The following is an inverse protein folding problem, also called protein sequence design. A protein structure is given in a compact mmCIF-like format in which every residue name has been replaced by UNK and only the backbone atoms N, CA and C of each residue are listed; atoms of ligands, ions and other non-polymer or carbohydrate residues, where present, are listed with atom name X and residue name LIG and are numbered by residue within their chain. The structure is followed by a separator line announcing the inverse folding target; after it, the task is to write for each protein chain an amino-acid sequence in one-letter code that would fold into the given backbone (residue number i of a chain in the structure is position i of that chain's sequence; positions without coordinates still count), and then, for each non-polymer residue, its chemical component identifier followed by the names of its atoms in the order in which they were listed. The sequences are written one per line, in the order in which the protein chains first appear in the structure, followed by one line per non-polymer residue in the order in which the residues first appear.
data_IF_413462144012
#
_entry.id   IF_413462144012
#
_cell.length_a   1.000
_cell.length_b   1.000
_cell.length_c   1.000
_cell.angle_alpha   90.00
_cell.angle_beta   90.00
_cell.angle_gamma   90.00
#
_symmetry.space_group_name_H-M   'P 1'
#
loop_
_entity.id
_entity.type
_entity.pdbx_description
1 polymer ?
#
# COMPACT_ATOMS: atom_id res chain seq x y z
N UNK A 1 4.21 -9.46 9.02
CA UNK A 1 4.59 -9.84 7.67
C UNK A 1 3.89 -8.60 7.23
N UNK A 2 5.46 -7.65 6.46
CA UNK A 2 5.34 -6.31 5.39
C UNK A 2 5.99 -6.20 4.29
N UNK A 3 4.89 -5.67 3.64
CA UNK A 3 4.81 -5.11 2.48
C UNK A 3 6.02 -4.18 1.76
N UNK A 4 6.56 -3.91 1.09
CA UNK A 4 7.99 -3.31 0.86
C UNK A 4 7.51 -2.74 -0.67
N UNK A 5 7.67 -1.88 -0.86
CA UNK A 5 7.60 -0.85 -2.60
C UNK A 5 8.97 -0.18 -2.76
N UNK A 6 9.54 -0.79 -3.67
CA UNK A 6 9.77 -0.39 -4.93
C UNK A 6 9.98 0.33 -6.14
N UNK A 7 10.99 1.31 -6.46
CA UNK A 7 10.43 1.93 -7.52
C UNK A 7 11.68 2.04 -8.50
N UNK A 8 10.66 1.09 -10.03
CA UNK A 8 11.57 0.55 -10.76
C UNK A 8 11.98 1.93 -12.00
N UNK A 9 11.16 2.31 -12.37
CA UNK A 9 11.35 3.44 -13.20
C UNK A 9 10.49 5.00 -13.16
N UNK A 10 11.33 5.81 -13.14
CA UNK A 10 10.72 7.10 -12.61
C UNK A 10 10.00 8.06 -13.70
N UNK A 11 8.86 8.09 -14.30
CA UNK A 11 7.94 8.39 -14.85
C UNK A 11 8.38 10.07 -14.85
N UNK A 12 7.62 11.17 -14.13
CA UNK A 12 7.00 12.57 -14.01
C UNK A 12 8.42 12.55 -12.36
N UNK A 13 9.03 12.95 -12.41
CA UNK A 13 10.34 13.23 -11.45
C UNK A 13 9.78 13.85 -10.08
N UNK A 14 9.44 14.99 -10.30
CA UNK A 14 8.76 15.99 -9.29
C UNK A 14 7.34 15.15 -8.89
N UNK A 15 6.47 14.77 -9.79
CA UNK A 15 4.91 14.09 -9.25
C UNK A 15 5.43 12.83 -8.48
N UNK A 16 6.30 12.27 -8.81
CA UNK A 16 6.78 11.24 -7.88
C UNK A 16 7.15 11.56 -6.57
N UNK A 17 8.12 12.29 -6.30
CA UNK A 17 8.72 12.87 -5.09
C UNK A 17 7.12 13.29 -4.55
N UNK A 18 6.38 14.15 -5.16
CA UNK A 18 5.81 14.71 -4.64
C UNK A 18 4.47 13.27 -3.53
N UNK A 19 4.07 12.92 -4.26
CA UNK A 19 2.92 11.27 -4.00
C UNK A 19 4.01 10.55 -3.12
N UNK A 20 5.12 10.56 -2.99
CA UNK A 20 5.97 9.41 -2.05
C UNK A 20 6.09 10.54 -0.82
N UNK A 21 6.45 11.71 -0.83
CA UNK A 21 6.19 12.83 0.51
C UNK A 21 4.88 12.71 1.10
N UNK A 22 4.02 12.67 -0.06
CA UNK A 22 2.57 12.57 1.03
C UNK A 22 2.45 11.11 1.60
N UNK A 23 2.40 10.12 1.33
CA UNK A 23 2.57 8.76 2.10
C UNK A 23 3.55 8.35 2.64
N UNK A 24 4.52 9.09 2.89
CA UNK A 24 5.54 8.98 3.96
C UNK A 24 6.20 9.76 4.48
N UNK A 25 7.05 10.14 5.82
CA UNK A 25 7.37 11.21 6.05
C UNK A 25 9.00 11.35 6.14
N UNK A 26 9.36 10.52 5.26
CA UNK A 26 10.76 10.58 4.96
C UNK A 26 11.45 11.68 4.43
N UNK A 27 12.60 12.44 4.46
CA UNK A 27 12.90 13.46 3.62
C UNK A 27 13.28 12.94 2.08
N UNK A 28 12.95 13.98 1.49
CA UNK A 28 13.50 14.36 0.04
C UNK A 28 14.88 13.41 -0.09
N UNK A 29 15.86 13.14 0.44
CA UNK A 29 17.02 13.20 0.20
C UNK A 29 17.15 11.65 0.63
N UNK A 30 16.59 11.19 1.86
CA UNK A 30 16.66 10.10 1.50
C UNK A 30 15.60 9.14 0.69
N UNK A 31 14.52 9.28 0.07
CA UNK A 31 13.78 9.13 -0.86
C UNK A 31 14.78 8.81 -1.65
N UNK A 32 15.42 10.16 -2.01
CA UNK A 32 16.52 10.00 -3.47
C UNK A 32 17.42 9.02 -2.99
N UNK A 33 17.63 8.78 -2.13
CA UNK A 33 19.32 7.48 -1.77
C UNK A 33 18.20 6.31 -1.99
N UNK A 34 17.19 6.18 -1.29
CA UNK A 34 16.45 4.78 -1.45
C UNK A 34 16.29 4.31 -3.00
N UNK A 35 15.70 5.47 -3.74
CA UNK A 35 15.50 4.91 -5.28
C UNK A 35 16.91 4.60 -6.21
N UNK A 36 17.93 4.88 -5.59
CA UNK A 36 19.39 5.63 -6.69
C UNK A 36 19.74 4.04 -6.03
N UNK A 37 19.61 3.45 -4.86
CA UNK A 37 20.09 2.28 -4.10
C UNK A 37 18.70 1.14 -4.78
N UNK A 38 18.20 1.10 -5.09
CA UNK A 38 17.02 0.10 -5.15
C UNK A 38 16.36 -0.17 -3.97
N UNK A 39 16.35 0.37 -2.88
CA UNK A 39 15.79 0.11 -1.32
C UNK A 39 14.56 0.33 -1.51
N UNK A 40 13.31 -0.27 -0.84
CA UNK A 40 12.23 -0.33 -0.67
C UNK A 40 11.97 1.58 -0.53
N UNK A 41 10.98 2.33 -0.44
CA UNK A 41 10.88 3.35 -0.58
C UNK A 41 9.57 3.65 1.00
N UNK A 42 9.22 2.93 0.73
CA UNK A 42 7.58 2.23 1.54
C UNK A 42 7.56 1.11 2.20
N UNK A 43 7.09 0.67 3.16
CA UNK A 43 7.26 -0.31 4.13
C UNK A 43 5.79 0.01 4.61
N UNK A 44 4.67 -1.01 4.66
CA UNK A 44 3.74 -1.23 5.35
C UNK A 44 3.46 -2.33 5.95
N UNK A 45 2.64 -2.67 6.72
CA UNK A 45 1.79 -3.59 7.80
C UNK A 45 0.65 -4.59 7.12
N UNK A 46 1.08 -5.68 6.61
CA UNK A 46 0.11 -6.34 5.52
C UNK A 46 -1.24 -6.32 6.32
N UNK A 47 -1.25 -6.45 7.65
CA UNK A 47 -2.79 -6.49 8.16
C UNK A 47 -3.33 -5.40 8.79
N UNK A 48 -2.90 -4.36 8.25
CA UNK A 48 -3.27 -2.82 8.24
C UNK A 48 -4.04 -2.73 6.88
N UNK A 49 -5.27 -2.49 7.06
CA UNK A 49 -6.00 -2.23 5.80
C UNK A 49 -6.07 -1.19 5.21
N UNK A 50 -6.11 0.08 5.92
CA UNK A 50 -6.19 1.27 5.99
C UNK A 50 -4.46 1.89 5.04
N UNK A 51 -3.37 1.04 5.56
CA UNK A 51 -2.29 1.37 5.32
C UNK A 51 -2.10 0.49 3.76
N UNK A 52 -3.17 -0.27 3.59
CA UNK A 52 -2.86 -1.10 2.27
C UNK A 52 -3.89 -0.71 1.16
N UNK A 53 -5.13 0.26 1.44
CA UNK A 53 -5.46 0.98 0.92
C UNK A 53 -5.01 1.95 0.21
N UNK A 54 -4.37 3.09 1.29
CA UNK A 54 -3.18 3.90 0.76
C UNK A 54 -2.22 3.87 -0.11
N UNK A 55 -1.47 2.70 -0.34
CA UNK A 55 -0.65 2.31 -0.96
C UNK A 55 -0.89 1.43 -2.49
N UNK A 56 -2.16 1.14 -2.13
CA UNK A 56 -2.81 0.51 -3.67
C UNK A 56 -3.74 2.62 -4.17
N UNK A 57 -3.81 2.89 -3.58
CA UNK A 57 -4.10 4.35 -4.38
C UNK A 57 -2.33 5.30 -5.00
N UNK A 58 -1.77 5.19 -4.19
CA UNK A 58 -0.09 5.01 -4.27
C UNK A 58 0.24 5.03 -5.52
N UNK A 59 0.22 3.41 -5.80
CA UNK A 59 0.40 2.94 -7.21
C UNK A 59 -0.38 3.56 -7.92
N UNK A 60 -1.41 3.46 -8.46
CA UNK A 60 -2.42 3.83 -9.27
C UNK A 60 -1.90 5.14 -9.23
N UNK A 61 -1.77 6.20 -8.49
CA UNK A 61 -0.94 7.38 -8.90
C UNK A 61 -0.41 7.51 -9.90
N UNK A 62 0.72 6.44 -9.08
CA UNK A 62 2.29 6.75 -9.84
C UNK A 62 2.25 6.13 -11.08
N UNK A 63 1.31 4.48 -11.42
CA UNK A 63 0.70 4.75 -12.78
C UNK A 63 0.57 5.18 -13.87
N UNK A 64 -0.49 6.48 -13.51
CA UNK A 64 -0.58 7.64 -14.11
C UNK A 64 0.14 8.52 -14.59
N UNK A 65 0.99 8.70 -14.07
CA UNK A 65 2.09 9.79 -14.35
C UNK A 65 3.72 8.58 -14.73
N UNK A 66 3.38 7.48 -14.97
CA UNK A 66 4.58 6.52 -15.69
C UNK A 66 5.54 6.49 -14.72
N UNK A 67 5.23 6.19 -13.50
CA UNK A 67 6.01 5.79 -12.73
C UNK A 67 5.89 4.22 -12.27
N UNK A 68 6.93 3.41 -12.91
CA UNK A 68 6.91 1.67 -12.23
C UNK A 68 7.09 1.18 -11.07
N UNK A 69 6.41 0.76 -10.46
CA UNK A 69 6.50 0.37 -9.24
C UNK A 69 6.79 -1.25 -8.82
N UNK A 70 7.60 -1.57 -8.03
CA UNK A 70 7.12 -3.02 -7.99
C UNK A 70 7.34 -3.55 -6.20
N UNK A 71 6.07 -4.38 -5.66
CA UNK A 71 6.07 -4.39 -4.61
C UNK A 71 6.35 -5.81 -4.03
N UNK A 72 6.87 -6.19 -3.13
CA UNK A 72 7.47 -7.54 -2.25
C UNK A 72 6.68 -7.36 -0.69
N UNK A 73 6.68 -9.06 -0.59
CA UNK A 73 6.22 -9.17 0.90
C UNK A 73 7.55 -10.65 1.09
N UNK A 74 7.46 -11.34 1.70
CA UNK A 74 8.07 -11.94 2.52
C UNK A 74 8.45 -13.76 1.68
N UNK A 75 7.36 -13.70 0.55
CA UNK A 75 7.13 -14.49 -0.19
C UNK A 75 7.62 -14.26 -1.47
N UNK A 76 7.58 -12.73 -1.86
CA UNK A 76 8.38 -12.28 -3.19
C UNK A 76 7.62 -11.43 -3.93
N UNK A 77 7.51 -11.45 -5.08
CA UNK A 77 6.93 -10.63 -5.76
C UNK A 77 5.29 -10.48 -5.67
N UNK A 78 4.99 -9.04 -5.30
CA UNK A 78 3.27 -9.26 -5.71
C UNK A 78 2.76 -8.34 -6.48
N UNK A 79 2.08 -8.51 -7.34
CA UNK A 79 0.90 -7.42 -8.22
C UNK A 79 -0.25 -6.97 -7.56
N UNK A 80 -0.90 -5.32 -8.41
CA UNK A 80 -2.07 -5.23 -8.03
C UNK A 80 -3.11 -5.73 -7.88
N UNK A 81 -3.03 -6.87 -9.05
CA UNK A 81 -3.96 -7.23 -8.43
C UNK A 81 -4.34 -8.51 -7.13
N UNK A 82 -3.44 -9.03 -6.72
CA UNK A 82 -3.10 -9.71 -5.27
C UNK A 82 -3.16 -8.33 -4.75
N UNK A 83 -2.76 -7.36 -4.62
CA UNK A 83 -2.72 -6.44 -3.46
C UNK A 83 -4.31 -6.43 -3.22
N UNK A 84 -5.31 -6.20 -4.50
CA UNK A 84 -6.99 -5.82 -4.88
C UNK A 84 -7.61 -6.79 -3.85
N UNK A 85 -6.68 -8.39 -4.47
CA UNK A 85 -7.61 -9.50 -3.66
C UNK A 85 -7.44 -9.49 -2.12
N UNK A 86 -5.88 -9.44 -1.57
CA UNK A 86 -6.02 -8.98 -0.09
C UNK A 86 -7.16 -8.09 0.70
N UNK A 87 -6.91 -6.55 -0.33
CA UNK A 87 -7.89 -5.77 0.43
C UNK A 87 -9.30 -6.23 0.55
N UNK A 88 -9.73 -6.62 -0.61
CA UNK A 88 -11.00 -7.01 -0.51
C UNK A 88 -11.55 -8.30 0.39
N UNK A 89 -10.55 -9.21 0.49
CA UNK A 89 -11.08 -10.48 2.20
C UNK A 89 -10.84 -9.64 2.83
N UNK A 90 -9.84 -8.72 2.89
CA UNK A 90 -9.93 -7.91 4.60
C UNK A 90 -11.04 -6.79 4.98
N UNK A 91 -11.65 -6.13 4.00
CA UNK A 91 -13.00 -5.49 3.62
C UNK A 91 -14.42 -6.64 3.98
N UNK A 92 -14.43 -7.72 3.21
CA UNK A 92 -15.49 -8.29 3.81
C UNK A 92 -15.52 -9.13 5.45
N UNK A 93 -13.97 -9.64 5.69
CA UNK A 93 -14.35 -10.10 7.20
C UNK A 93 -14.53 -8.98 7.87
N UNK A 94 -14.14 -7.29 7.65
CA UNK A 94 -14.52 -6.53 8.55
C UNK A 94 -16.12 -6.39 8.75
N UNK A 95 -16.68 -6.40 7.25
CA UNK A 95 -18.36 -6.69 7.19
C UNK A 95 -19.00 -7.27 7.75
N UNK A 96 -18.30 -8.67 7.90
CA UNK A 96 -19.02 -9.30 8.33
C UNK A 96 -18.91 -9.81 9.97
N UNK A 97 -17.68 -8.73 10.36
CA UNK A 97 -17.70 -8.51 12.00
C UNK A 97 -18.34 -7.92 12.21
N UNK A 98 -18.52 -6.63 11.81
CA UNK A 98 -20.14 -5.77 12.36
C UNK A 98 -21.36 -6.16 12.14
N UNK A 99 -21.51 -7.31 11.05
CA UNK A 99 -23.13 -7.51 11.17
C UNK A 99 -22.89 -8.34 12.19
N UNK A 100 -21.67 -9.23 12.81
CA UNK A 100 -22.05 -10.36 13.77
C UNK A 100 -22.44 -9.60 15.10
N UNK A 101 -21.57 -8.37 15.41
CA UNK A 101 -21.59 -7.79 16.69
C UNK A 101 -22.71 -7.06 16.55
N UNK A 102 -23.56 -6.43 15.53
CA UNK A 102 -24.57 -6.07 15.77
C UNK A 102 -26.04 -6.76 15.64
N UNK A 103 -26.04 -8.14 15.37
CA UNK A 103 -26.61 -9.47 15.87
C UNK A 103 -26.53 -10.00 17.37
N UNK A 104 -24.97 -9.94 17.27
CA UNK A 104 -24.93 -9.90 18.96
C UNK A 104 -25.57 -8.97 19.88
N UNK A 105 -25.76 -8.12 19.68
CA UNK A 105 -26.53 -6.92 20.42
C UNK A 105 -27.78 -6.64 20.08
N UNK A 106 -28.28 -7.06 19.05
CA UNK A 106 -29.34 -7.22 18.90
C UNK A 106 -30.21 -8.50 19.97
N UNK A 107 -29.67 -9.70 20.03
CA UNK A 107 -30.01 -10.64 21.06
C UNK A 107 -29.70 -10.73 22.67
N UNK A 108 -28.96 -9.72 22.83
CA UNK A 108 -28.85 -9.04 24.42
C UNK A 108 -30.45 -8.71 25.10
N UNK A 109 -31.13 -8.21 24.37
CA UNK A 109 -32.29 -7.44 24.65
C UNK A 109 -33.56 -9.04 24.95
#
# INVERSE_FOLDING_TARGET
MMLAIFIDSIGDKSDTYKLLRSHSSLPFSLIQSRIKDHDAVIEVDMLDLDELRKVRELIREMSAIGTKVTMRDSTGIITLEFLNNIISTFEEIVAEREELDALMFEGEE
#
